data_IF_786407375124
#
_entry.id   IF_786407375124
#
_cell.length_a   1.000
_cell.length_b   1.000
_cell.length_c   1.000
_cell.angle_alpha   90.00
_cell.angle_beta   90.00
_cell.angle_gamma   90.00
#
_symmetry.space_group_name_H-M   'P 1'
#
loop_
_entity.id
_entity.type
_entity.pdbx_description
1 polymer ?
#
# COMPACT_ATOMS: atom_id res chain seq x y z
N UNK A 1 0.31 -4.29 -0.62
CA UNK A 1 -0.74 -5.09 -0.40
C UNK A 1 -1.67 -5.22 -1.64
N UNK A 2 -1.87 -6.31 -2.06
CA UNK A 2 -2.97 -6.00 -3.64
C UNK A 2 -4.24 -5.61 -2.87
N UNK A 3 -4.69 -6.41 -1.43
CA UNK A 3 -5.87 -5.71 -0.82
C UNK A 3 -5.60 -6.59 0.95
N UNK A 4 -6.81 -6.57 1.56
CA UNK A 4 -6.32 -7.09 3.04
C UNK A 4 -6.37 -6.46 4.07
N UNK A 5 -5.95 -7.03 5.46
CA UNK A 5 -5.94 -6.32 6.48
C UNK A 5 -7.18 -6.09 7.23
N UNK A 6 -6.86 -5.14 8.19
CA UNK A 6 -8.04 -5.05 9.12
C UNK A 6 -9.51 -4.48 8.06
N UNK A 7 -8.89 -3.83 6.63
CA UNK A 7 -10.07 -3.47 5.58
C UNK A 7 -10.93 -4.64 5.24
N UNK A 8 -10.49 -5.82 5.26
CA UNK A 8 -11.58 -7.00 5.00
C UNK A 8 -11.54 -8.32 6.26
N UNK A 9 -11.44 -7.42 7.10
CA UNK A 9 -11.45 -8.45 8.79
C UNK A 9 -10.16 -9.60 8.46
N UNK A 10 -9.60 -9.57 7.73
CA UNK A 10 -8.23 -10.57 7.42
C UNK A 10 -7.07 -9.79 8.20
N UNK A 11 -6.58 -10.15 9.39
CA UNK A 11 -5.70 -9.36 10.06
C UNK A 11 -4.25 -10.26 9.70
N UNK A 12 -4.18 -10.95 8.96
CA UNK A 12 -3.08 -11.80 8.57
C UNK A 12 -1.75 -10.87 8.09
N UNK A 13 -2.27 -10.23 6.68
CA UNK A 13 -0.83 -8.94 6.41
C UNK A 13 -0.40 -8.62 7.91
N UNK A 14 -1.65 -7.99 8.20
CA UNK A 14 -1.69 -6.94 9.49
C UNK A 14 -0.44 -7.44 10.44
N UNK A 15 -0.74 -8.54 11.36
CA UNK A 15 0.14 -9.31 12.22
C UNK A 15 1.56 -9.56 11.48
N UNK A 16 1.56 -9.40 10.09
CA UNK A 16 3.18 -9.29 9.62
C UNK A 16 3.55 -8.83 9.57
N UNK A 17 3.20 -6.84 9.04
CA UNK A 17 3.20 -5.74 9.23
C UNK A 17 4.07 -5.38 10.64
N UNK A 18 3.15 -6.06 11.34
CA UNK A 18 3.75 -5.40 12.95
C UNK A 18 4.67 -6.20 13.37
N UNK A 19 4.66 -7.88 12.87
CA UNK A 19 5.80 -8.45 12.96
C UNK A 19 7.58 -7.96 12.86
N UNK A 20 7.19 -7.02 11.88
CA UNK A 20 8.41 -6.34 11.62
C UNK A 20 9.03 -5.51 12.40
N UNK A 21 8.44 -5.39 13.71
CA UNK A 21 8.64 -3.90 14.73
C UNK A 21 9.12 -4.62 15.78
N UNK A 22 10.24 -4.61 16.62
CA UNK A 22 10.75 -4.77 17.88
C UNK A 22 10.21 -3.88 18.99
N UNK A 23 8.64 -4.21 18.79
CA UNK A 23 7.85 -3.17 20.26
C UNK A 23 6.85 -4.01 21.11
N UNK A 24 7.01 -3.91 21.95
CA UNK A 24 6.05 -4.49 22.96
C UNK A 24 4.40 -4.17 22.87
N UNK A 25 4.32 -2.87 22.23
CA UNK A 25 3.40 -2.15 22.29
C UNK A 25 3.59 -1.27 21.14
N UNK A 26 3.32 -1.41 19.74
CA UNK A 26 3.72 -0.57 18.72
C UNK A 26 3.01 0.63 18.34
N UNK A 27 3.58 1.42 18.24
CA UNK A 27 3.02 3.11 17.65
C UNK A 27 2.29 2.70 16.11
N UNK A 28 1.30 3.30 16.12
CA UNK A 28 0.72 2.73 14.28
C UNK A 28 -0.10 3.87 14.18
N UNK A 29 0.24 4.91 13.26
CA UNK A 29 -0.83 5.74 12.48
C UNK A 29 -1.23 5.36 11.42
N UNK A 30 -2.42 5.20 11.52
CA UNK A 30 -3.34 5.91 10.30
C UNK A 30 -3.22 6.79 9.21
N UNK A 31 -3.34 6.25 8.03
CA UNK A 31 -3.23 7.01 6.91
C UNK A 31 -4.95 7.00 6.53
N UNK A 32 -6.30 7.81 6.54
CA UNK A 32 -7.38 7.49 6.12
C UNK A 32 -7.34 7.84 4.50
N UNK A 33 -6.49 8.80 4.28
CA UNK A 33 -6.91 9.81 3.14
C UNK A 33 -7.05 9.35 1.71
N UNK A 34 -6.95 8.28 1.25
CA UNK A 34 -7.78 8.03 0.12
C UNK A 34 -9.18 7.73 0.27
N UNK A 35 -9.46 7.62 1.34
CA UNK A 35 -11.18 6.95 1.67
C UNK A 35 -12.16 7.83 1.52
N UNK A 36 -13.27 8.16 1.04
CA UNK A 36 -14.20 9.10 1.44
C UNK A 36 -15.18 8.54 2.16
N UNK A 37 -15.10 7.32 3.51
CA UNK A 37 -15.73 7.13 4.51
C UNK A 37 -15.05 6.83 5.49
N UNK A 38 -13.88 8.24 6.05
CA UNK A 38 -12.81 8.14 7.21
C UNK A 38 -13.62 7.88 8.05
N UNK A 39 -14.49 8.02 8.91
CA UNK A 39 -15.05 8.42 10.57
C UNK A 39 -15.39 6.87 10.46
N UNK A 40 -15.84 5.46 9.78
CA UNK A 40 -16.24 3.93 9.93
C UNK A 40 -14.50 3.57 9.46
N UNK A 41 -14.11 4.25 8.99
CA UNK A 41 -12.77 3.40 8.27
C UNK A 41 -11.44 3.58 9.62
N UNK A 42 -11.62 4.92 10.23
CA UNK A 42 -10.95 5.00 11.72
C UNK A 42 -11.40 4.78 12.51
N UNK A 43 -12.71 4.10 12.95
CA UNK A 43 -13.65 3.47 13.79
C UNK A 43 -13.00 1.72 13.18
N UNK A 44 -13.05 1.16 12.41
CA UNK A 44 -12.31 -0.14 12.31
C UNK A 44 -11.07 -0.16 12.67
N UNK A 45 -10.14 0.72 12.25
CA UNK A 45 -8.91 0.78 12.52
C UNK A 45 -8.41 0.23 13.94
N UNK A 46 -9.56 1.37 15.02
CA UNK A 46 -9.08 1.64 16.40
C UNK A 46 -10.03 0.12 17.10
N UNK A 47 -10.87 -0.73 16.15
CA UNK A 47 -11.25 -1.79 16.67
C UNK A 47 -10.13 -2.87 16.18
N UNK A 48 -9.59 -3.01 15.28
CA UNK A 48 -8.16 -3.95 14.59
C UNK A 48 -7.18 -3.49 15.34
N UNK A 49 -6.85 -2.53 15.88
CA UNK A 49 -5.74 -1.69 16.63
C UNK A 49 -5.91 -1.48 18.00
N UNK A 50 -6.64 -2.50 19.43
CA UNK A 50 -7.28 -1.53 20.68
C UNK A 50 -6.09 -0.98 21.54
N UNK A 51 -6.20 0.59 21.85
CA UNK A 51 -4.81 0.48 23.11
C UNK A 51 -4.34 0.07 23.88
N UNK A 52 -5.46 -1.49 24.23
CA UNK A 52 -4.49 -2.51 25.37
C UNK A 52 -3.56 -3.52 25.05
N UNK A 53 -3.27 -3.34 23.47
CA UNK A 53 -1.95 -3.43 22.28
C UNK A 53 -1.33 -2.99 21.94
N UNK A 54 -1.77 -1.51 21.60
CA UNK A 54 -1.20 -0.84 20.49
C UNK A 54 -0.91 0.77 21.14
N UNK A 55 -0.22 1.25 20.89
CA UNK A 55 -0.46 2.75 20.75
C UNK A 55 -1.02 3.66 19.45
N UNK A 56 -2.27 3.28 19.13
CA UNK A 56 -3.08 3.46 18.18
C UNK A 56 -3.20 5.50 17.81
N UNK A 57 -2.69 5.95 16.22
CA UNK A 57 -3.24 7.16 16.48
C UNK A 57 -3.79 7.65 14.46
N UNK A 58 -4.43 8.18 14.53
CA UNK A 58 -4.38 8.43 12.73
C UNK A 58 -4.42 10.18 12.66
N UNK A 59 -3.64 10.51 11.12
CA UNK A 59 -4.02 11.71 10.78
C UNK A 59 -4.80 12.11 9.86
N UNK A 60 -5.98 12.92 10.42
CA UNK A 60 -6.72 13.63 9.48
C UNK A 60 -6.30 15.25 8.67
N UNK A 61 -6.56 14.99 7.53
CA UNK A 61 -5.31 16.15 7.06
C UNK A 61 -6.65 17.56 6.36
N UNK A 62 -7.48 16.99 6.46
CA UNK A 62 -8.64 17.90 6.63
C UNK A 62 -9.14 18.29 8.15
N UNK A 63 -8.65 18.27 8.59
CA UNK A 63 -8.42 18.92 9.96
C UNK A 63 -7.47 18.35 10.79
N UNK A 64 -6.24 19.39 10.30
CA UNK A 64 -4.85 18.84 10.86
C UNK A 64 -4.92 19.98 12.31
N UNK A 65 -4.47 18.80 13.05
CA UNK A 65 -3.99 19.01 14.05
C UNK A 65 -2.17 18.78 14.81
N UNK A 66 -1.85 18.16 13.50
CA UNK A 66 -0.41 18.12 13.96
C UNK A 66 0.70 19.11 12.71
N UNK A 67 1.43 19.98 14.01
CA UNK A 67 2.30 20.56 13.29
C UNK A 67 3.41 20.90 12.63
N UNK A 68 4.30 19.79 13.00
CA UNK A 68 5.25 19.04 12.72
C UNK A 68 5.14 17.36 12.39
N UNK A 69 4.97 16.70 10.81
CA UNK A 69 4.14 16.10 10.03
C UNK A 69 5.89 15.11 10.38
N UNK A 70 6.63 15.30 10.41
CA UNK A 70 8.03 14.65 10.06
C UNK A 70 8.49 13.81 11.87
N UNK A 71 8.36 14.91 12.76
CA UNK A 71 8.39 14.57 14.24
C UNK A 71 7.31 13.41 14.29
N UNK A 72 6.40 13.86 13.92
CA UNK A 72 5.01 13.17 14.49
C UNK A 72 4.72 11.72 13.50
N UNK A 73 5.45 11.87 11.91
CA UNK A 73 5.38 10.27 11.12
C UNK A 73 6.65 9.35 11.78
N UNK A 74 8.05 9.66 12.11
CA UNK A 74 9.07 9.48 12.70
C UNK A 74 8.70 8.93 13.77
N UNK A 75 7.98 9.74 14.45
CA UNK A 75 7.98 8.97 16.10
C UNK A 75 6.95 7.42 15.87
N UNK A 76 6.45 6.79 15.10
CA UNK A 76 5.95 6.00 14.61
C UNK A 76 6.69 5.02 14.77
N UNK A 77 5.94 3.49 14.91
CA UNK A 77 6.73 1.99 14.44
C UNK A 77 6.03 1.56 13.21
N UNK A 78 4.82 1.74 12.72
CA UNK A 78 4.42 1.89 12.03
C UNK A 78 3.29 2.82 11.34
N UNK A 79 3.13 3.36 9.63
CA UNK A 79 2.45 3.75 8.89
C UNK A 79 1.86 3.21 8.35
N UNK A 80 0.24 3.09 8.46
CA UNK A 80 -0.67 2.47 7.86
C UNK A 80 -1.33 3.47 6.75
N UNK A 81 -1.27 2.81 5.18
CA UNK A 81 -2.58 3.47 4.29
C UNK A 81 -3.70 3.10 3.76
N UNK A 82 -4.99 3.21 4.40
CA UNK A 82 -5.87 3.23 3.84
C UNK A 82 -5.97 3.06 2.50
N UNK A 83 -6.81 2.17 1.76
CA UNK A 83 -7.48 2.00 0.22
C UNK A 83 -8.81 3.22 -0.09
N UNK A 84 -8.87 3.71 -1.05
CA UNK A 84 -9.78 4.61 -1.53
C UNK A 84 -8.83 4.76 -2.49
N UNK A 85 -9.05 6.45 -2.85
CA UNK A 85 -8.41 7.25 -4.18
C UNK A 85 -7.22 7.72 -4.47
N UNK A 86 -6.56 7.18 -4.86
CA UNK A 86 -4.54 7.29 -5.03
C UNK A 86 -4.69 8.30 -5.64
N UNK A 87 -5.29 8.80 -6.32
CA UNK A 87 -4.73 10.42 -7.12
C UNK A 87 -5.13 11.20 -6.04
N UNK A 88 -6.53 11.63 -5.37
CA UNK A 88 -7.25 12.23 -4.79
C UNK A 88 -6.35 12.40 -3.26
N UNK A 89 -6.02 11.28 -2.66
CA UNK A 89 -4.75 10.94 -1.48
C UNK A 89 -3.17 12.09 -1.85
N UNK A 90 -2.66 11.22 -3.13
CA UNK A 90 -1.45 12.35 -3.41
C UNK A 90 -1.73 13.25 -3.44
N UNK A 91 -2.96 14.62 -4.43
CA UNK A 91 -2.90 15.38 -4.46
C UNK A 91 -3.21 16.35 -2.90
N UNK A 92 -3.42 15.57 -2.07
CA UNK A 92 -3.80 15.89 -0.83
C UNK A 92 -2.49 16.00 -0.14
N UNK A 93 -1.92 15.06 0.09
CA UNK A 93 -0.41 14.69 0.62
C UNK A 93 0.59 15.97 0.24
N UNK A 94 0.68 15.99 -1.23
CA UNK A 94 1.19 17.56 -1.67
C UNK A 94 1.31 18.43 -1.55
N UNK A 95 -0.27 19.06 -1.38
CA UNK A 95 -0.32 20.12 -0.57
C UNK A 95 -0.18 20.12 1.00
N UNK A 96 -0.66 18.99 1.87
CA UNK A 96 0.33 19.48 2.70
C UNK A 96 1.78 19.02 3.21
N UNK A 97 2.54 18.55 2.68
CA UNK A 97 3.64 18.46 2.57
C UNK A 97 4.22 17.15 3.20
N UNK A 98 3.07 16.45 3.33
CA UNK A 98 3.42 14.77 3.53
C UNK A 98 4.15 13.79 3.22
N UNK A 99 4.50 13.90 1.81
CA UNK A 99 5.55 13.00 1.18
C UNK A 99 6.85 12.92 1.82
N UNK A 100 7.59 14.17 1.92
CA UNK A 100 8.92 15.00 2.28
C UNK A 100 8.95 14.14 3.99
N UNK A 101 7.50 14.45 4.71
CA UNK A 101 7.72 13.68 6.20
C UNK A 101 7.35 12.39 6.10
N UNK A 102 7.20 11.47 5.25
CA UNK A 102 6.56 9.78 5.23
C UNK A 102 7.92 9.29 4.54
N UNK A 103 8.99 10.25 3.55
CA UNK A 103 10.39 9.75 2.93
C UNK A 103 10.94 9.89 4.36
N UNK A 104 11.00 11.15 5.24
CA UNK A 104 11.84 10.82 6.33
C UNK A 104 11.51 10.08 6.87
N UNK A 105 10.52 9.80 7.39
CA UNK A 105 10.13 8.62 8.36
C UNK A 105 10.75 7.19 7.64
N UNK A 106 10.12 6.71 6.53
CA UNK A 106 10.65 5.67 5.74
C UNK A 106 12.68 5.53 6.16
N UNK A 107 12.98 6.45 5.22
CA UNK A 107 14.56 6.36 5.81
C UNK A 107 14.91 6.45 7.28
N UNK A 108 14.51 6.71 8.17
CA UNK A 108 14.56 6.67 9.81
C UNK A 108 14.21 5.18 10.22
N UNK A 109 13.08 4.28 9.40
CA UNK A 109 13.19 2.95 10.06
C UNK A 109 11.65 2.65 10.13
N UNK A 110 11.31 3.54 10.13
CA UNK A 110 9.16 3.22 10.46
C UNK A 110 8.91 2.29 8.89
N UNK A 111 8.25 1.93 9.74
CA UNK A 111 7.54 0.30 8.70
C UNK A 111 6.37 0.94 8.06
N UNK A 112 6.44 1.23 6.47
CA UNK A 112 5.63 1.86 6.01
C UNK A 112 4.60 0.47 5.39
N UNK A 113 2.84 0.74 5.24
CA UNK A 113 2.55 -0.60 4.62
C UNK A 113 1.60 0.45 4.06
N UNK A 114 0.75 -0.42 3.19
CA UNK A 114 -0.79 -0.23 2.66
C UNK A 114 -1.59 -1.53 2.16
N UNK A 115 -3.02 -1.24 1.75
CA UNK A 115 -3.61 -1.76 0.62
C UNK A 115 -4.10 -1.14 -0.69
N UNK A 116 -4.37 -1.69 -1.72
CA UNK A 116 -4.54 -0.72 -2.41
C UNK A 116 -4.11 0.64 -2.98
N UNK A 117 -4.85 1.53 -2.75
CA UNK A 117 -4.00 2.97 -3.20
C UNK A 117 -3.59 3.24 -1.74
N UNK A 118 -3.21 2.90 -0.92
CA UNK A 118 -2.20 2.88 0.14
C UNK A 118 -0.53 1.73 -0.12
N UNK A 119 -0.73 0.94 -1.13
CA UNK A 119 -0.11 0.22 -1.53
C UNK A 119 0.59 1.08 -3.17
N UNK A 120 -0.53 1.35 -3.91
CA UNK A 120 0.12 2.14 -5.33
C UNK A 120 0.87 3.47 -4.90
N UNK A 121 0.36 4.04 -3.92
CA UNK A 121 1.29 5.32 -3.35
C UNK A 121 3.02 5.15 -3.00
N UNK A 122 3.18 4.32 -3.04
CA UNK A 122 5.30 3.88 -2.78
C UNK A 122 5.69 3.95 -4.08
N UNK A 123 5.18 3.65 -4.99
CA UNK A 123 6.00 3.52 -6.34
C UNK A 123 5.79 4.82 -7.19
N UNK A 124 6.84 4.51 -7.89
CA UNK A 124 7.02 5.68 -8.85
C UNK A 124 5.69 5.93 -9.73
N UNK A 125 4.78 4.95 -9.85
CA UNK A 125 3.52 4.40 -10.94
C UNK A 125 2.89 3.28 -10.68
N UNK A 126 1.39 3.49 -10.91
CA UNK A 126 0.54 2.11 -10.51
C UNK A 126 -0.58 2.12 -11.45
N UNK A 127 -1.48 1.13 -11.77
CA UNK A 127 -3.04 0.82 -12.58
C UNK A 127 -3.79 1.80 -11.07
N UNK A 128 -4.84 2.38 -11.36
CA UNK A 128 -5.69 3.24 -10.95
C UNK A 128 -6.97 3.32 -11.02
N UNK A 129 -7.97 2.69 -11.03
CA UNK A 129 -9.75 3.13 -10.97
C UNK A 129 -9.67 4.36 -10.37
N UNK A 130 -8.80 5.72 -9.61
CA UNK A 130 -9.17 6.76 -9.23
C UNK A 130 -9.97 8.00 -10.59
N UNK A 131 -10.35 7.63 -11.68
CA UNK A 131 -10.47 8.87 -12.23
C UNK A 131 -11.94 8.37 -12.79
N UNK A 132 -12.30 6.81 -13.03
CA UNK A 132 -12.87 6.13 -13.45
C UNK A 132 -13.20 4.19 -12.78
N UNK A 133 -14.57 4.73 -11.85
CA UNK A 133 -14.59 3.52 -11.45
C UNK A 133 -15.18 2.39 -12.30
N UNK A 134 -14.53 1.16 -12.11
CA UNK A 134 -14.63 -0.05 -12.75
C UNK A 134 -13.54 0.03 -13.87
N UNK A 135 -12.37 0.91 -14.08
CA UNK A 135 -11.52 0.89 -15.06
C UNK A 135 -10.08 0.55 -14.18
N UNK A 136 -8.83 0.13 -14.53
CA UNK A 136 -7.35 0.65 -14.25
C UNK A 136 -6.77 1.07 -15.38
N UNK A 137 -6.39 2.46 -15.09
CA UNK A 137 -5.87 4.09 -16.15
C UNK A 137 -4.21 3.75 -14.99
N UNK A 138 -3.27 4.25 -15.88
CA UNK A 138 -2.56 4.76 -15.74
C UNK A 138 -2.31 5.70 -14.64
N UNK A 139 -1.67 5.26 -13.20
CA UNK A 139 -1.29 6.89 -12.31
C UNK A 139 0.22 7.03 -12.75
N UNK A 140 1.06 7.93 -13.62
CA UNK A 140 2.61 7.83 -13.47
C UNK A 140 3.42 9.04 -12.34
N UNK A 141 2.50 9.42 -11.76
CA UNK A 141 3.00 10.38 -10.54
C UNK A 141 2.75 9.85 -9.33
N UNK A 142 3.61 8.82 -8.71
CA UNK A 142 3.33 8.37 -6.98
C UNK A 142 4.10 8.68 -6.63
N UNK A 143 4.85 8.17 -5.38
CA UNK A 143 5.83 9.39 -4.70
C UNK A 143 7.20 8.46 -5.10
N UNK A 144 7.32 7.18 -5.51
CA UNK A 144 8.42 7.01 -5.92
C UNK A 144 9.16 6.68 -4.93
N UNK A 145 9.23 6.15 -3.83
CA UNK A 145 10.56 5.22 -3.15
C UNK A 145 10.36 4.16 -3.14
N UNK A 146 9.71 3.37 -3.79
CA UNK A 146 9.61 2.09 -4.92
C UNK A 146 9.80 2.47 -6.50
N UNK A 147 11.34 1.94 -7.11
CA UNK A 147 11.17 2.33 -8.58
C UNK A 147 10.26 1.33 -9.03
N UNK A 148 9.62 1.39 -10.24
CA UNK A 148 8.59 0.83 -11.43
C UNK A 148 7.44 0.81 -10.55
N UNK A 149 6.44 0.29 -11.47
CA UNK A 149 4.97 0.14 -11.10
C UNK A 149 4.24 -0.78 -10.28
N UNK A 150 3.27 -0.49 -9.52
CA UNK A 150 1.78 -1.40 -8.88
C UNK A 150 1.10 -1.78 -9.80
N UNK A 151 0.46 -2.81 -9.52
CA UNK A 151 -1.14 -3.54 -10.01
C UNK A 151 -1.32 -3.77 -8.37
N UNK A 152 -2.46 -3.78 -8.09
CA UNK A 152 -3.48 -3.76 -6.78
C UNK A 152 -4.29 -4.91 -7.14
N UNK A 153 -5.56 -5.67 -6.71
CA UNK A 153 -6.26 -6.40 -6.91
C UNK A 153 -6.02 -7.27 -7.95
N UNK A 154 -5.00 -7.74 -8.54
CA UNK A 154 -4.71 -8.35 -9.38
C UNK A 154 -5.64 -9.54 -9.94
N UNK A 155 -5.69 -10.15 -9.49
CA UNK A 155 -6.89 -11.16 -9.34
C UNK A 155 -8.74 -11.15 -9.08
N UNK A 156 -8.52 -9.90 -8.35
CA UNK A 156 -9.84 -9.46 -7.61
C UNK A 156 -10.70 -8.67 -8.85
N UNK A 157 -10.13 -7.54 -9.73
CA UNK A 157 -10.37 -6.55 -10.17
C UNK A 157 -10.46 -7.04 -11.71
N UNK A 158 -11.45 -7.44 -12.35
CA UNK A 158 -11.24 -8.29 -14.29
C UNK A 158 -10.73 -7.36 -14.92
N UNK A 159 -10.43 -6.14 -15.04
CA UNK A 159 -9.85 -5.06 -15.47
C UNK A 159 -7.82 -4.80 -15.35
N UNK A 160 -7.51 -5.15 -13.73
CA UNK A 160 -6.60 -5.11 -13.62
C UNK A 160 -5.05 -5.49 -14.52
N UNK A 161 -5.37 -6.96 -14.47
CA UNK A 161 -4.54 -7.48 -14.93
C UNK A 161 -4.51 -7.18 -16.82
N UNK A 162 -5.15 -7.37 -17.73
CA UNK A 162 -5.76 -7.05 -18.82
C UNK A 162 -4.67 -5.31 -18.98
N UNK A 163 -5.47 -4.45 -18.02
CA UNK A 163 -5.31 -3.02 -17.95
C UNK A 163 -3.10 -2.94 -17.39
N UNK A 164 -3.00 -3.64 -16.74
CA UNK A 164 -1.69 -3.73 -16.11
C UNK A 164 -0.60 -4.21 -17.19
N UNK A 165 -0.71 -4.86 -18.06
CA UNK A 165 -0.14 -5.88 -19.34
C UNK A 165 0.02 -4.87 -20.45
N UNK A 166 -1.42 -4.30 -20.80
CA UNK A 166 -1.47 -2.99 -21.95
C UNK A 166 -0.36 -2.06 -21.58
N UNK A 167 -0.87 -1.53 -20.50
CA UNK A 167 0.13 -0.11 -19.96
C UNK A 167 1.51 -0.10 -20.04
N UNK A 168 1.99 -1.31 -19.62
CA UNK A 168 3.44 -1.99 -19.95
C UNK A 168 4.15 -2.12 -21.08
N UNK A 169 3.29 -3.14 -21.68
CA UNK A 169 3.73 -3.26 -23.65
C UNK A 169 3.45 -1.79 -24.09
N UNK A 170 2.35 -0.27 -24.10
CA UNK A 170 2.62 0.55 -24.59
C UNK A 170 3.27 1.72 -24.06
N UNK A 171 4.52 0.94 -23.16
CA UNK A 171 5.45 1.49 -22.46
C UNK A 171 5.23 3.38 -21.61
N UNK A 172 3.27 2.82 -20.92
CA UNK A 172 2.70 4.19 -20.31
C UNK A 172 3.42 4.45 -19.14
N UNK A 173 3.49 2.61 -18.27
CA UNK A 173 3.96 2.39 -17.09
C UNK A 173 5.24 1.50 -17.54
N UNK A 174 6.12 1.74 -16.40
CA UNK A 174 7.67 1.60 -16.30
C UNK A 174 6.98 -0.85 -15.74
N UNK A 175 7.67 -1.46 -16.29
CA UNK A 175 8.03 -2.86 -15.01
C UNK A 175 7.66 -2.75 -13.94
N UNK A 176 6.94 -3.54 -13.19
CA UNK A 176 6.31 -3.44 -11.86
C UNK A 176 5.97 -5.37 -11.00
N UNK A 177 5.41 -4.58 -10.07
CA UNK A 177 5.04 -5.90 -9.24
C UNK A 177 3.31 -5.75 -9.28
N UNK A 178 2.67 -7.06 -9.01
CA UNK A 178 1.33 -6.88 -8.94
C UNK A 178 0.89 -8.00 -8.33
N UNK A 179 -0.02 -7.87 -7.28
CA UNK A 179 -0.18 -8.74 -6.14
C UNK A 179 -1.60 -8.86 -6.23
N UNK A 180 -2.40 -10.36 -6.07
CA UNK A 180 -3.48 -10.63 -5.81
C UNK A 180 -3.76 -9.78 -4.48
N UNK A 181 -4.95 -10.28 -4.54
CA UNK A 181 -6.29 -9.64 -3.24
C UNK A 181 -5.76 -10.78 -2.27
N UNK A 182 -5.00 -10.40 -0.77
CA UNK A 182 -4.82 -10.81 0.56
C UNK A 182 -3.52 -11.42 -0.08
N UNK A 183 -2.50 -10.87 -0.79
CA UNK A 183 -0.67 -11.07 -1.38
C UNK A 183 -0.39 -9.49 -1.04
N UNK A 184 0.89 -9.52 -0.77
CA UNK A 184 1.61 -8.29 -0.51
C UNK A 184 3.65 -8.92 -0.97
N UNK A 185 3.87 -7.81 -1.00
CA UNK A 185 5.38 -7.71 -1.71
C UNK A 185 5.92 -6.80 -0.50
N UNK A 186 7.10 -7.16 0.25
CA UNK A 186 7.89 -7.31 1.33
C UNK A 186 8.90 -6.14 0.98
N UNK A 187 8.96 -4.86 0.99
CA UNK A 187 10.75 -4.49 0.45
C UNK A 187 11.86 -4.02 1.80
N UNK A 188 12.86 -4.19 1.88
CA UNK A 188 13.47 -3.32 2.52
C UNK A 188 14.18 -2.63 2.34
N UNK A 189 14.15 -1.81 2.22
CA UNK A 189 14.78 0.08 1.22
C UNK A 189 14.09 -0.29 -0.14
N UNK A 190 14.92 -0.18 -1.00
CA UNK A 190 13.88 -0.81 -2.34
C UNK A 190 14.33 -1.97 -3.03
N UNK A 191 15.06 -2.92 -1.74
CA UNK A 191 14.79 -4.41 -2.65
C UNK A 191 13.72 -5.04 -2.11
N UNK A 192 13.24 -5.99 -3.01
CA UNK A 192 12.12 -6.98 -2.77
C UNK A 192 12.72 -8.45 -2.38
N UNK A 193 12.43 -8.10 -0.99
CA UNK A 193 12.72 -9.45 0.04
C UNK A 193 12.03 -10.17 0.60
N UNK A 194 10.75 -10.38 0.31
CA UNK A 194 10.50 -11.55 -0.01
C UNK A 194 8.44 -10.95 -0.66
N UNK A 195 7.66 -12.34 -0.83
CA UNK A 195 6.46 -11.98 -1.55
C UNK A 195 5.59 -12.80 -0.11
N UNK A 196 4.71 -12.50 0.47
CA UNK A 196 3.86 -13.00 1.47
C UNK A 196 2.25 -13.17 1.14
N UNK A 197 1.49 -14.26 1.61
CA UNK A 197 -0.02 -14.07 1.34
C UNK A 197 -0.68 -14.59 2.41
N UNK A 198 -1.48 -14.13 2.70
CA UNK A 198 -2.87 -14.01 3.65
C UNK A 198 -3.62 -15.65 3.13
N UNK A 199 -3.67 -15.93 2.13
CA UNK A 199 -4.83 -17.09 1.29
C UNK A 199 -3.92 -17.99 0.62
N UNK A 200 -4.09 -19.03 0.71
CA UNK A 200 -3.79 -20.42 -0.63
C UNK A 200 -4.19 -19.64 -1.74
N UNK A 201 -3.03 -19.59 -2.92
CA UNK A 201 -3.45 -19.63 -4.00
C UNK A 201 -3.10 -18.09 -4.42
N UNK A 202 -3.47 -16.65 -3.34
CA UNK A 202 -3.37 -15.63 -4.05
C UNK A 202 -1.08 -15.65 -3.78
N UNK A 203 -1.44 -14.91 -5.00
CA UNK A 203 0.17 -14.61 -5.60
C UNK A 203 0.75 -13.22 -5.55
N UNK A 204 1.94 -13.02 -5.84
CA UNK A 204 2.36 -11.73 -6.05
C UNK A 204 3.27 -11.70 -8.04
N UNK A 205 3.32 -10.97 -9.15
CA UNK A 205 3.79 -11.37 -9.87
C UNK A 205 4.89 -10.15 -10.25
N UNK A 206 5.47 -10.45 -11.27
CA UNK A 206 6.49 -9.69 -11.55
C UNK A 206 6.57 -9.34 -13.28
N UNK A 207 5.98 -8.20 -13.77
CA UNK A 207 5.56 -7.87 -15.10
C UNK A 207 6.26 -7.26 -15.56
N UNK A 208 7.16 -7.18 -16.84
CA UNK A 208 8.11 -6.42 -17.85
C UNK A 208 7.56 -6.60 -19.23
N UNK A 209 8.36 -5.55 -20.22
CA UNK A 209 7.97 -5.28 -21.51
C UNK A 209 9.03 -7.10 -22.02
N UNK A 210 8.20 -7.76 -23.30
CA UNK A 210 8.55 -8.77 -23.76
C UNK A 210 8.45 -8.64 -24.93
N UNK A 211 8.69 -9.66 -25.90
CA UNK A 211 8.43 -9.91 -27.63
C UNK A 211 7.24 -9.80 -27.47
N UNK A 212 6.46 -10.22 -27.35
CA UNK A 212 4.71 -10.65 -27.77
C UNK A 212 3.90 -9.66 -26.28
N UNK A 213 4.60 -8.13 -26.29
CA UNK A 213 3.82 -7.82 -25.15
C UNK A 213 4.22 -7.06 -23.95
N UNK A 214 4.06 -8.60 -23.07
CA UNK A 214 4.77 -8.47 -21.91
C UNK A 214 5.08 -9.96 -20.85
N UNK A 215 5.69 -9.79 -20.60
CA UNK A 215 6.23 -11.41 -19.77
C UNK A 215 5.73 -11.12 -18.51
N UNK A 216 4.76 -11.91 -17.91
CA UNK A 216 4.34 -12.29 -16.25
C UNK A 216 5.15 -13.32 -16.04
N UNK A 217 5.85 -13.26 -14.66
CA UNK A 217 6.23 -14.01 -13.68
C UNK A 217 5.93 -14.20 -12.74
N UNK A 218 5.19 -15.51 -12.25
CA UNK A 218 4.93 -14.82 -10.35
C UNK A 218 6.02 -15.52 -9.71
N UNK A 219 5.97 -14.71 -8.53
CA UNK A 219 6.95 -14.38 -7.49
C UNK A 219 6.51 -15.86 -6.54
N UNK A 220 7.96 -16.49 -6.06
CA UNK A 220 7.89 -17.66 -5.03
C UNK A 220 7.07 -16.78 -3.75
N UNK A 221 5.71 -16.85 -3.30
CA UNK A 221 4.86 -16.46 -2.64
C UNK A 221 4.49 -17.32 -1.00
N UNK A 222 5.30 -16.96 0.02
CA UNK A 222 5.52 -17.89 0.87
C UNK A 222 3.41 -17.25 1.75
N UNK A 223 2.70 -18.41 1.86
CA UNK A 223 1.65 -18.64 2.89
C UNK A 223 2.21 -18.13 4.64
N UNK A 224 1.29 -16.92 4.87
CA UNK A 224 1.20 -16.83 6.57
C UNK A 224 0.76 -18.06 7.26
N UNK A 225 0.68 -17.92 8.41
CA UNK A 225 0.20 -19.09 9.29
C UNK A 225 -1.13 -17.98 9.63
N UNK A 226 -1.93 -18.59 9.55
CA UNK A 226 -3.39 -18.18 10.57
C UNK A 226 -3.45 -18.24 11.91
N UNK A 227 -3.54 -17.07 12.49
CA UNK A 227 -3.27 -17.49 14.46
C UNK A 227 -4.20 -18.38 14.60
#
# INVERSE_FOLDING_TARGET
MGSGGFSLDDPVLDAYALGLVDAPRPKICFLPTASSAVPVYVARFFEAFPSSSFEPSFLNLFERRVADLESFLGGQDVIYVGGGNTANMLAIWRVHGLEGALRAAWEGGVVLCGASAGANCWFEASTTDSFLAGTAGPLTDGLGFLPGSFCPHYDGEIERRPSFHRLIAEGVLPPGIACDDLAAAHFFGTDLLETVAARSGARAYRVSPGDDGVTEEPLPTRLLPHA
#
